data_IF_201899627303
#
_entry.id   IF_201899627303
#
_cell.length_a   1.000
_cell.length_b   1.000
_cell.length_c   1.000
_cell.angle_alpha   90.00
_cell.angle_beta   90.00
_cell.angle_gamma   90.00
#
_symmetry.space_group_name_H-M   'P 1'
#
loop_
_entity.id
_entity.type
_entity.pdbx_description
1 polymer ?
#
# COMPACT_ATOMS: atom_id res chain seq x y z
N UNK A 1 41.39 -2.10 -2.34
CA UNK A 1 40.70 -1.04 -2.44
C UNK A 1 40.09 -1.06 -3.00
N UNK A 2 39.86 -1.45 -4.50
CA UNK A 2 38.43 -1.58 -5.49
C UNK A 2 37.91 -2.32 -5.17
N UNK A 3 38.12 -3.52 -4.53
CA UNK A 3 37.35 -4.74 -4.32
C UNK A 3 36.48 -4.44 -2.79
N UNK A 4 37.07 -3.68 -2.05
CA UNK A 4 36.66 -3.22 -0.63
C UNK A 4 35.35 -2.35 -1.28
N UNK A 5 35.91 -1.07 -2.15
CA UNK A 5 34.33 -0.54 -2.36
C UNK A 5 33.44 -1.11 -3.60
N UNK A 6 33.74 -1.95 -4.16
CA UNK A 6 32.89 -2.90 -4.78
C UNK A 6 31.97 -3.95 -3.86
N UNK A 7 32.23 -4.33 -3.07
CA UNK A 7 31.55 -5.27 -1.72
C UNK A 7 31.23 -4.05 -1.11
N UNK A 8 31.46 -2.68 -0.96
CA UNK A 8 30.89 -1.73 0.52
C UNK A 8 29.55 -1.61 -0.94
N UNK A 9 29.59 -1.25 -2.10
CA UNK A 9 28.79 -0.51 -3.05
C UNK A 9 27.73 -2.27 -3.09
N UNK A 10 27.85 -2.95 -2.92
CA UNK A 10 27.20 -4.38 -3.09
C UNK A 10 26.23 -4.55 -1.74
N UNK A 11 27.13 -4.47 -0.68
CA UNK A 11 26.61 -4.43 0.64
C UNK A 11 25.20 -3.13 0.56
N UNK A 12 25.70 -1.71 0.36
CA UNK A 12 24.88 -0.70 0.72
C UNK A 12 23.66 -1.09 -0.49
N UNK A 13 23.55 -1.63 -1.72
CA UNK A 13 22.74 -1.71 -2.29
C UNK A 13 21.58 -3.17 -1.49
N UNK A 14 22.63 -3.81 -1.56
CA UNK A 14 21.11 -4.87 -0.57
C UNK A 14 20.68 -4.59 0.63
N UNK A 15 21.46 -3.88 1.49
CA UNK A 15 20.59 -2.95 2.63
C UNK A 15 19.79 -1.91 2.36
N UNK A 16 19.69 -1.22 1.21
CA UNK A 16 18.48 -0.29 0.72
C UNK A 16 17.96 -1.39 0.37
N UNK A 17 17.62 -2.60 -0.55
CA UNK A 17 16.47 -3.32 -0.95
C UNK A 17 15.95 -3.81 0.13
N UNK A 18 16.30 -3.63 1.27
CA UNK A 18 15.67 -4.16 2.96
C UNK A 18 15.40 -2.71 3.63
N UNK A 19 15.61 -1.78 3.34
CA UNK A 19 15.11 -0.74 3.74
C UNK A 19 13.59 0.03 3.53
N UNK A 20 13.19 0.12 5.19
CA UNK A 20 11.67 0.23 5.05
C UNK A 20 11.35 1.69 4.21
N UNK A 21 10.65 1.62 3.28
CA UNK A 21 9.34 2.85 2.59
C UNK A 21 9.09 4.04 3.69
N UNK A 22 10.25 5.60 2.88
CA UNK A 22 9.77 6.57 4.32
C UNK A 22 8.44 6.85 4.65
N UNK A 23 7.10 6.88 3.98
CA UNK A 23 5.99 6.95 4.67
C UNK A 23 5.76 5.61 5.58
N UNK A 24 6.12 4.76 5.32
CA UNK A 24 5.82 4.14 7.03
C UNK A 24 6.20 4.41 8.09
N UNK A 25 7.17 4.85 8.09
CA UNK A 25 7.99 5.81 9.47
C UNK A 25 8.10 6.86 9.84
N UNK A 26 8.13 8.09 8.97
CA UNK A 26 7.17 9.30 8.35
C UNK A 26 5.84 9.60 8.83
N UNK A 27 5.21 9.50 9.73
CA UNK A 27 4.10 10.34 10.07
C UNK A 27 3.64 11.57 9.32
N UNK A 28 4.22 12.39 9.13
CA UNK A 28 3.84 13.82 7.81
C UNK A 28 3.88 13.66 6.70
N UNK A 29 4.81 12.82 6.31
CA UNK A 29 4.86 12.20 4.78
C UNK A 29 3.56 11.31 4.51
N UNK A 30 3.57 10.13 5.49
CA UNK A 30 2.23 9.20 5.40
C UNK A 30 0.97 9.82 5.30
N UNK A 31 1.31 11.32 5.83
CA UNK A 31 -0.35 12.03 5.84
C UNK A 31 -0.66 12.71 4.89
N UNK A 32 0.39 13.39 4.04
CA UNK A 32 0.43 14.28 3.07
C UNK A 32 0.36 13.12 2.00
N UNK A 33 0.49 12.10 1.98
CA UNK A 33 0.40 11.14 0.58
C UNK A 33 -0.67 10.73 0.55
N UNK A 34 -1.48 9.86 2.06
CA UNK A 34 -2.84 9.69 2.35
C UNK A 34 -3.70 11.34 1.61
N UNK A 35 -3.92 12.19 2.62
CA UNK A 35 -4.84 13.46 1.94
C UNK A 35 -4.58 13.47 0.55
N UNK A 36 -3.04 13.53 0.18
CA UNK A 36 -3.64 13.65 -1.80
C UNK A 36 -4.00 12.75 -2.58
N UNK A 37 -3.97 11.74 -1.94
CA UNK A 37 -4.71 10.47 -2.96
C UNK A 37 -6.26 10.45 -2.44
N UNK A 38 -6.54 11.14 -1.15
CA UNK A 38 -8.06 11.27 -0.76
C UNK A 38 -8.69 12.59 -1.85
N UNK A 39 -7.98 13.72 -1.94
CA UNK A 39 -8.07 14.40 -2.88
C UNK A 39 -8.22 14.57 -4.23
N UNK A 40 -7.46 13.39 -5.05
CA UNK A 40 -7.26 13.36 -6.00
C UNK A 40 -8.23 13.36 -6.93
N UNK A 41 -9.21 14.06 -7.87
CA UNK A 41 -10.24 13.15 -8.66
C UNK A 41 -9.68 11.64 -9.20
N UNK A 42 -9.03 11.42 -9.59
CA UNK A 42 -8.80 9.99 -10.33
C UNK A 42 -8.21 8.96 -9.34
N UNK A 43 -7.92 9.57 -8.04
CA UNK A 43 -7.79 8.20 -6.97
C UNK A 43 -8.98 7.73 -5.94
N UNK A 44 -9.19 9.27 -4.90
CA UNK A 44 -10.50 9.13 -4.36
C UNK A 44 -10.25 7.87 -3.60
N UNK A 45 -9.13 7.77 -2.51
CA UNK A 45 -8.68 6.75 -1.43
C UNK A 45 -10.08 6.90 -0.56
N UNK A 46 -10.61 5.79 -0.09
CA UNK A 46 -11.84 5.94 0.64
C UNK A 46 -11.95 4.30 0.70
N UNK A 47 -13.59 4.25 1.35
CA UNK A 47 -14.46 5.24 2.08
C UNK A 47 -13.56 5.27 3.48
N UNK A 48 -13.98 6.63 4.21
CA UNK A 48 -13.72 7.22 5.59
C UNK A 48 -14.59 5.94 6.35
N UNK A 49 -15.40 5.41 6.31
CA UNK A 49 -16.48 4.73 6.74
C UNK A 49 -16.79 3.44 6.08
N UNK A 50 -16.59 2.29 6.38
CA UNK A 50 -16.95 1.16 5.46
C UNK A 50 -18.86 1.19 4.81
N UNK A 51 -19.33 1.64 5.58
CA UNK A 51 -20.92 1.66 5.63
C UNK A 51 -21.37 2.87 5.04
N UNK A 52 -19.93 4.03 4.23
CA UNK A 52 -20.35 4.93 2.66
C UNK A 52 -21.15 4.58 1.65
N UNK A 53 -22.21 4.16 1.75
CA UNK A 53 -22.89 4.27 0.59
C UNK A 53 -22.42 4.79 -1.00
N UNK A 54 -22.51 6.51 -0.57
CA UNK A 54 -22.36 7.23 -1.49
C UNK A 54 -20.93 7.09 -2.34
N UNK A 55 -19.56 6.92 -1.47
CA UNK A 55 -17.96 6.53 -2.03
C UNK A 55 -18.40 4.98 -2.92
N UNK A 56 -19.33 4.36 -2.50
CA UNK A 56 -19.08 2.95 -3.46
C UNK A 56 -20.03 3.37 -4.39
N UNK A 57 -21.01 3.72 -4.68
CA UNK A 57 -21.80 4.23 -6.08
C UNK A 57 -20.99 5.39 -6.92
N UNK A 58 -20.71 6.24 -6.20
CA UNK A 58 -19.18 7.17 -7.09
C UNK A 58 -18.05 6.18 -7.78
N UNK A 59 -17.88 5.06 -6.70
CA UNK A 59 -16.27 4.20 -6.86
C UNK A 59 -17.30 3.45 -7.92
N UNK A 60 -18.81 3.13 -8.09
CA UNK A 60 -19.16 2.23 -9.61
C UNK A 60 -19.42 2.87 -10.94
N UNK A 61 -19.75 4.25 -10.65
CA UNK A 61 -19.90 5.25 -11.34
C UNK A 61 -18.34 5.72 -12.42
N UNK A 62 -17.61 5.27 -11.35
CA UNK A 62 -15.72 5.69 -12.01
C UNK A 62 -15.71 4.25 -12.86
N UNK A 63 -16.03 3.29 -12.43
CA UNK A 63 -15.55 1.96 -13.36
C UNK A 63 -16.66 1.37 -14.17
N UNK A 64 -17.80 1.92 -14.08
CA UNK A 64 -18.93 1.79 -14.76
C UNK A 64 -19.68 0.24 -14.47
N UNK A 65 -19.75 -0.05 -13.41
CA UNK A 65 -20.38 -1.05 -12.95
C UNK A 65 -21.65 -0.84 -11.83
N UNK A 66 -21.80 -1.39 -10.77
CA UNK A 66 -22.35 -1.50 -9.53
C UNK A 66 -21.88 -1.26 -8.34
N UNK A 67 -22.52 -1.09 -7.24
CA UNK A 67 -21.70 -0.78 -6.04
C UNK A 67 -21.60 -1.83 -5.32
N UNK A 68 -22.26 -3.06 -5.82
CA UNK A 68 -22.10 -4.31 -4.90
C UNK A 68 -20.70 -4.94 -5.57
N UNK A 69 -20.30 -4.81 -6.85
CA UNK A 69 -19.21 -5.16 -7.43
C UNK A 69 -18.14 -4.07 -6.67
N UNK A 70 -18.89 -2.96 -7.25
CA UNK A 70 -17.46 -1.87 -6.87
C UNK A 70 -16.83 -2.11 -5.33
N UNK A 71 -17.49 -2.50 -4.10
CA UNK A 71 -17.43 -3.29 -3.02
C UNK A 71 -16.33 -4.12 -2.75
N UNK A 72 -15.85 -4.96 -3.98
CA UNK A 72 -15.01 -6.61 -3.92
C UNK A 72 -13.72 -5.90 -3.90
N UNK A 73 -13.44 -4.69 -4.90
CA UNK A 73 -12.62 -4.02 -5.49
C UNK A 73 -11.79 -3.28 -3.93
N UNK A 74 -10.83 -3.94 -3.30
CA UNK A 74 -10.50 -3.41 -2.02
C UNK A 74 -9.10 -3.09 -2.14
N UNK A 75 -8.14 -2.73 -0.81
CA UNK A 75 -6.75 -2.47 -0.84
C UNK A 75 -6.27 -4.32 -0.52
N UNK A 76 -6.79 -4.91 0.25
CA UNK A 76 -7.11 -6.28 1.10
C UNK A 76 -6.49 -7.09 -0.51
N UNK A 77 -7.20 -6.73 -1.82
CA UNK A 77 -7.03 -7.45 -2.93
C UNK A 77 -6.18 -7.22 -4.07
N UNK A 78 -5.59 -5.87 -4.24
CA UNK A 78 -4.77 -4.84 -4.95
C UNK A 78 -3.51 -5.51 -5.14
N UNK A 79 -3.03 -5.02 -6.30
CA UNK A 79 -1.46 -6.05 -6.73
C UNK A 79 -0.70 -5.05 -6.06
N UNK A 80 -1.12 -3.82 -5.73
CA UNK A 80 -0.27 -2.76 -4.83
C UNK A 80 -0.24 -2.98 -3.53
N UNK A 81 -1.01 -3.45 -2.82
CA UNK A 81 -1.29 -3.86 -1.57
C UNK A 81 -0.27 -4.46 -0.41
N UNK A 82 0.92 -4.34 0.21
CA UNK A 82 1.87 -5.02 0.72
C UNK A 82 1.66 -5.49 2.11
N UNK A 83 1.34 -6.37 2.40
CA UNK A 83 1.40 -6.98 3.75
C UNK A 83 2.38 -8.48 3.65
N UNK A 84 3.34 -8.38 3.02
CA UNK A 84 4.64 -9.43 3.57
C UNK A 84 5.59 -9.21 4.46
N UNK A 85 5.99 -10.23 4.50
CA UNK A 85 6.81 -10.18 6.20
C UNK A 85 7.92 -8.92 6.65
N UNK A 86 8.21 -8.55 5.25
CA UNK A 86 9.40 -7.44 5.51
C UNK A 86 8.75 -6.15 5.71
N UNK A 87 7.71 -6.03 5.10
CA UNK A 87 6.68 -4.85 4.96
C UNK A 87 6.09 -4.44 6.28
N UNK A 88 5.36 -5.45 6.80
CA UNK A 88 4.84 -5.75 7.99
C UNK A 88 5.97 -5.17 9.10
N UNK A 89 6.97 -5.37 9.11
CA UNK A 89 8.30 -5.01 10.06
C UNK A 89 8.62 -3.31 9.96
N UNK A 90 7.96 -3.00 9.04
CA UNK A 90 7.72 -1.73 8.59
C UNK A 90 6.78 -0.93 9.06
N UNK A 91 5.80 -1.58 9.60
CA UNK A 91 4.83 -0.89 9.94
C UNK A 91 4.77 -0.87 11.91
N UNK A 92 4.37 0.36 11.87
CA UNK A 92 4.45 0.29 13.55
C UNK A 92 3.25 0.35 13.77
N UNK A 93 2.86 -0.33 15.12
CA UNK A 93 2.28 -0.81 15.92
C UNK A 93 1.38 -2.24 15.76
N UNK A 94 0.11 -2.46 17.08
CA UNK A 94 0.28 -3.97 16.64
C UNK A 94 -0.80 -4.22 16.01
N UNK A 95 -0.86 -3.25 15.26
CA UNK A 95 -2.31 -3.82 13.76
C UNK A 95 -1.48 -4.14 12.69
N UNK A 96 -0.18 -4.44 12.76
CA UNK A 96 0.35 -5.32 11.77
C UNK A 96 0.88 -6.62 12.07
N UNK A 97 0.51 -6.92 13.62
CA UNK A 97 0.17 -8.11 13.70
C UNK A 97 -0.92 -8.52 13.02
N UNK A 98 -1.69 -10.11 13.50
CA UNK A 98 -2.62 -10.21 13.42
C UNK A 98 -3.48 -10.03 14.20
N UNK A 99 -4.09 -8.77 14.70
CA UNK A 99 -5.38 -8.17 14.96
C UNK A 99 -6.21 -8.89 14.02
N UNK A 100 -7.04 -9.86 14.17
CA UNK A 100 -7.98 -10.06 12.87
C UNK A 100 -8.86 -9.33 13.62
N UNK A 101 -8.79 -7.75 13.84
CA UNK A 101 -9.89 -7.48 13.86
C UNK A 101 -10.77 -7.67 12.47
N UNK A 102 -11.97 -7.93 12.68
CA UNK A 102 -12.92 -8.50 11.62
C UNK A 102 -12.92 -6.90 10.69
N UNK A 103 -12.73 -5.81 10.99
CA UNK A 103 -12.53 -4.51 10.26
C UNK A 103 -11.57 -4.89 9.21
N UNK A 104 -10.46 -5.67 9.48
CA UNK A 104 -9.07 -5.42 8.16
C UNK A 104 -7.68 -5.23 8.95
N UNK A 105 -6.64 -5.51 6.91
CA UNK A 105 -5.07 -5.09 7.79
C UNK A 105 -4.65 -4.03 7.82
N UNK A 106 -3.55 -3.47 8.29
CA UNK A 106 -2.99 -2.37 7.95
C UNK A 106 -1.87 -3.05 7.25
N UNK A 107 -1.55 -2.32 5.79
CA UNK A 107 -0.72 -2.80 4.87
C UNK A 107 0.20 -1.17 3.85
N UNK A 108 1.14 -1.25 3.57
CA UNK A 108 1.32 -0.56 2.28
C UNK A 108 0.78 -0.44 1.40
N UNK A 109 0.40 0.75 0.60
CA UNK A 109 0.46 1.02 -0.83
C UNK A 109 1.61 1.63 -2.06
N UNK A 110 2.20 0.35 -2.84
CA UNK A 110 3.54 1.07 -3.56
C UNK A 110 2.60 1.95 -4.64
N UNK A 111 1.31 2.02 -5.31
CA UNK A 111 1.26 2.95 -6.21
C UNK A 111 0.71 4.51 -5.70
N UNK A 112 0.80 4.09 -4.48
CA UNK A 112 0.06 5.73 -3.70
C UNK A 112 1.12 5.96 -2.39
N UNK A 113 2.46 5.19 -1.70
CA UNK A 113 3.02 5.31 -1.06
C UNK A 113 2.63 6.16 0.39
N UNK A 114 1.79 5.10 0.69
CA UNK A 114 1.14 5.47 2.33
C UNK A 114 0.95 4.01 3.06
N UNK A 115 0.39 4.10 4.19
CA UNK A 115 -0.19 3.46 4.80
C UNK A 115 -1.64 3.28 4.22
N UNK A 116 -1.70 1.92 3.94
CA UNK A 116 -3.80 1.61 3.93
C UNK A 116 -4.27 0.71 4.42
N UNK A 117 -5.81 0.65 4.52
CA UNK A 117 -6.16 -0.25 5.37
C UNK A 117 -7.00 -0.92 4.40
N UNK A 118 -7.15 -2.50 4.71
CA UNK A 118 -7.11 -3.48 3.49
C UNK A 118 -8.80 -3.56 2.97
N UNK A 119 -9.44 -2.79 3.68
CA UNK A 119 -10.80 -2.94 4.25
C UNK A 119 -11.17 -1.74 2.68
N UNK A 120 -10.28 -1.02 2.75
CA UNK A 120 -10.41 0.41 1.86
C UNK A 120 -10.46 0.42 0.65
N UNK A 121 -10.67 1.21 -0.76
CA UNK A 121 -10.47 1.28 -1.78
C UNK A 121 -10.16 2.81 -2.45
N UNK A 122 -9.98 2.36 -3.91
CA UNK A 122 -9.50 3.60 -4.39
C UNK A 122 -10.32 3.37 -6.04
N UNK A 123 -9.93 4.60 -7.01
CA UNK A 123 -10.43 4.80 -8.32
C UNK A 123 -9.12 4.17 -9.57
N UNK A 124 -8.15 3.88 -8.32
CA UNK A 124 -6.99 3.38 -9.22
C UNK A 124 -6.61 2.04 -8.70
N UNK A 125 -7.43 1.13 -8.26
CA UNK A 125 -7.47 -0.64 -7.90
C UNK A 125 -6.98 -0.97 -9.29
N UNK A 126 -6.26 -2.08 -8.51
CA UNK A 126 -5.88 -3.07 -9.86
C UNK A 126 -6.19 -4.62 -9.11
N UNK A 127 -6.42 -5.34 -9.72
CA UNK A 127 -6.43 -6.93 -9.32
C UNK A 127 -5.41 -7.67 -9.57
N UNK A 128 -5.00 -8.73 -8.56
CA UNK A 128 -3.88 -9.62 -8.55
C UNK A 128 -3.04 -9.49 -7.18
N UNK A 129 -3.48 -8.97 -6.13
CA UNK A 129 -3.19 -9.12 -4.60
C UNK A 129 -3.94 -9.93 -3.60
N UNK A 130 -3.62 -9.66 -2.18
CA UNK A 130 -2.04 -8.69 -2.00
C UNK A 130 -0.78 -9.37 -2.47
N UNK A 131 0.16 -8.17 -2.03
CA UNK A 131 2.03 -8.80 -2.06
C UNK A 131 1.62 -9.49 -0.30
N UNK A 132 2.17 -10.59 -0.59
CA UNK A 132 2.11 -11.51 0.63
C UNK A 132 3.84 -12.01 0.89
N UNK A 133 4.63 -11.83 -0.66
CA UNK A 133 6.11 -12.22 -0.67
C UNK A 133 7.11 -11.26 -0.45
N UNK A 134 7.97 -11.20 0.38
CA UNK A 134 9.24 -10.62 0.11
C UNK A 134 9.98 -10.26 -0.78
N UNK A 135 9.76 -11.33 -1.95
CA UNK A 135 10.54 -10.30 -3.03
C UNK A 135 9.67 -9.71 -3.92
N UNK A 136 8.14 -9.89 -3.91
CA UNK A 136 7.27 -9.55 -5.29
C UNK A 136 7.33 -7.90 -4.30
N UNK A 137 7.38 -7.68 -3.21
CA UNK A 137 7.84 -6.70 -2.05
C UNK A 137 9.00 -5.81 -2.68
N UNK A 138 10.26 -6.46 -2.49
CA UNK A 138 11.62 -5.86 -2.98
C UNK A 138 11.45 -5.86 -4.14
N UNK A 139 10.75 -6.46 -5.83
CA UNK A 139 10.50 -5.66 -6.73
C UNK A 139 9.80 -4.56 -6.99
N UNK A 140 8.73 -4.30 -6.44
CA UNK A 140 7.61 -3.24 -6.50
C UNK A 140 8.67 -1.68 -5.70
N UNK A 141 9.62 -2.15 -4.25
CA UNK A 141 10.17 -1.29 -4.06
C UNK A 141 11.29 -0.84 -5.21
N UNK A 142 12.15 -1.41 -6.04
CA UNK A 142 12.76 -1.45 -6.91
C UNK A 142 12.42 -0.81 -8.05
N UNK A 143 11.25 -0.66 -8.08
CA UNK A 143 10.48 -0.03 -9.98
C UNK A 143 9.92 1.24 -8.84
N UNK A 144 9.64 1.98 -7.92
CA UNK A 144 9.53 2.90 -7.50
C UNK A 144 10.69 3.99 -7.35
N UNK A 145 11.77 3.20 -7.23
CA UNK A 145 13.62 4.20 -7.41
C UNK A 145 13.47 4.75 -8.47
N UNK A 146 13.38 4.38 -9.55
CA UNK A 146 13.37 4.40 -10.86
C UNK A 146 12.66 6.40 -11.66
#
# INVERSE_FOLDING_TARGET
MKLLLENWRKFINEAKKLACPKPTQNLELNTKNRNAAIKADHIQYGPLNLADEEYWEKAAEHWNTDAEVAKKSRCGNCVAFDISPRMLECLPGPVSEPIEDEEGKLGYCWMHHFKCHSARSCFTWAAGGPIDEDKVSEEWQNKGEE
#
